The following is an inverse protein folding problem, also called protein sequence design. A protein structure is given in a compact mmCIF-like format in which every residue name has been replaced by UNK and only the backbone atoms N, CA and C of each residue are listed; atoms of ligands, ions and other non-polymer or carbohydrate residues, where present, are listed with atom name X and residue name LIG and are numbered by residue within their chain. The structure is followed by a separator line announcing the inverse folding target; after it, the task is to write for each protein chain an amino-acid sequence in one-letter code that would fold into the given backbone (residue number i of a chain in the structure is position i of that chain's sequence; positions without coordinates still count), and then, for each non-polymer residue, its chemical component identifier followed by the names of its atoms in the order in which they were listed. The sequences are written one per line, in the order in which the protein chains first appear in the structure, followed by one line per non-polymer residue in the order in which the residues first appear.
data_IF_757026012638
#
_entry.id   IF_757026012638
#
_cell.length_a   1.000
_cell.length_b   1.000
_cell.length_c   1.000
_cell.angle_alpha   90.00
_cell.angle_beta   90.00
_cell.angle_gamma   90.00
#
_symmetry.space_group_name_H-M   'P 1'
#
loop_
_entity.id
_entity.type
_entity.pdbx_description
1 polymer ?
#
# COMPACT_ATOMS: atom_id res chain seq x y z
N UNK A 1 -1.77 22.58 5.11
CA UNK A 1 -2.33 21.25 5.42
C UNK A 1 -2.97 20.99 4.08
N UNK A 2 -2.73 21.21 3.01
CA UNK A 2 -3.46 21.10 2.03
C UNK A 2 -3.00 20.15 0.75
N UNK A 3 -1.40 19.58 0.58
CA UNK A 3 -0.58 18.94 -0.31
C UNK A 3 -0.95 17.61 -0.23
N UNK A 4 -0.88 16.93 0.91
CA UNK A 4 -1.27 15.38 1.02
C UNK A 4 -2.68 15.14 0.64
N UNK A 5 -3.75 16.32 1.18
CA UNK A 5 -5.32 15.54 0.27
C UNK A 5 -5.06 15.67 -0.72
N UNK A 6 -4.49 16.55 -1.57
CA UNK A 6 -4.47 17.04 -3.19
C UNK A 6 -3.40 15.42 -3.93
N UNK A 7 -2.78 15.24 -2.95
CA UNK A 7 -1.51 14.04 -3.81
C UNK A 7 -2.57 12.76 -3.76
N UNK A 8 -3.61 12.88 -2.42
CA UNK A 8 -4.57 11.52 -2.61
C UNK A 8 -5.37 11.63 -3.23
N UNK A 9 -5.75 12.55 -3.76
CA UNK A 9 -7.14 12.72 -4.84
C UNK A 9 -6.55 12.16 -6.35
N UNK A 10 -5.18 13.00 -6.47
CA UNK A 10 -4.34 12.51 -7.89
C UNK A 10 -4.23 10.53 -7.67
N UNK A 11 -3.79 10.41 -6.51
CA UNK A 11 -4.09 8.58 -6.50
C UNK A 11 -4.94 8.15 -6.81
N UNK A 12 -6.13 8.56 -6.28
CA UNK A 12 -7.62 8.00 -6.44
C UNK A 12 -7.88 8.06 -7.86
N UNK A 13 -7.60 8.88 -8.60
CA UNK A 13 -7.79 9.28 -10.02
C UNK A 13 -7.54 8.38 -10.74
N UNK A 14 -6.16 7.74 -10.20
CA UNK A 14 -4.94 6.63 -10.52
C UNK A 14 -3.72 7.06 -11.29
N UNK A 15 -3.20 8.21 -10.89
CA UNK A 15 -2.06 8.97 -11.48
C UNK A 15 -1.00 7.92 -10.85
N UNK A 16 -0.67 7.09 -12.11
CA UNK A 16 0.26 5.86 -11.40
C UNK A 16 1.86 6.85 -10.87
N UNK A 17 1.89 7.63 -11.64
CA UNK A 17 3.63 8.17 -11.30
C UNK A 17 3.40 8.35 -9.54
N UNK A 18 2.37 9.72 -9.73
CA UNK A 18 2.04 9.99 -7.96
C UNK A 18 1.73 8.83 -6.76
N UNK A 19 1.45 7.71 -7.54
CA UNK A 19 1.13 6.75 -6.28
C UNK A 19 2.48 5.77 -6.19
N UNK A 20 3.21 5.98 -7.54
CA UNK A 20 4.72 5.16 -7.61
C UNK A 20 6.09 6.02 -6.45
N UNK A 21 5.48 7.56 -6.58
CA UNK A 21 6.73 7.85 -5.89
C UNK A 21 5.84 8.18 -4.42
N UNK A 22 4.57 7.96 -4.15
CA UNK A 22 4.13 8.24 -2.80
C UNK A 22 4.57 7.08 -1.70
N UNK A 23 4.72 5.82 -2.76
CA UNK A 23 5.09 4.75 -1.65
C UNK A 23 6.72 4.72 -0.96
N UNK A 24 7.14 5.52 -1.00
CA UNK A 24 8.62 6.25 -0.46
C UNK A 24 8.75 6.72 0.60
N UNK A 25 7.03 8.10 0.62
CA UNK A 25 6.98 8.87 1.04
C UNK A 25 7.42 8.69 2.51
N UNK A 26 8.03 9.79 3.69
CA UNK A 26 8.24 9.71 4.83
C UNK A 26 6.53 10.08 5.68
N UNK A 27 5.56 10.22 4.75
CA UNK A 27 4.38 10.78 5.51
C UNK A 27 3.51 9.20 5.34
N UNK A 28 3.11 8.75 6.49
CA UNK A 28 2.22 6.95 6.48
C UNK A 28 1.42 7.42 5.59
N UNK A 29 0.79 8.20 5.79
CA UNK A 29 -0.80 8.40 5.25
C UNK A 29 -0.51 8.26 3.57
N UNK A 30 0.61 8.67 2.89
CA UNK A 30 0.98 9.07 1.72
C UNK A 30 1.09 7.50 1.47
N UNK A 31 1.96 7.21 1.95
CA UNK A 31 2.69 5.56 1.80
C UNK A 31 1.24 4.83 1.96
N UNK A 32 0.42 4.67 3.08
CA UNK A 32 -0.59 3.69 2.69
C UNK A 32 -1.89 4.14 1.32
N UNK A 33 -2.34 5.46 1.56
CA UNK A 33 -3.09 5.57 0.45
C UNK A 33 -2.33 5.43 -1.03
N UNK A 34 -0.67 5.17 -1.15
CA UNK A 34 -0.02 4.80 -2.37
C UNK A 34 -0.34 3.15 -2.52
N UNK A 35 -0.41 2.18 -1.32
CA UNK A 35 -0.31 1.05 -1.15
C UNK A 35 -1.57 0.79 -1.80
N UNK A 36 -2.64 1.16 -1.03
CA UNK A 36 -3.79 0.50 -1.55
C UNK A 36 -4.32 0.77 -3.16
N UNK A 37 -4.59 2.34 -3.46
CA UNK A 37 -4.68 2.30 -4.92
C UNK A 37 -3.54 1.69 -5.76
N UNK A 38 -2.59 1.41 -5.81
CA UNK A 38 -1.64 0.80 -6.24
C UNK A 38 -2.09 -0.85 -6.43
N UNK A 39 -2.53 -0.84 -5.74
CA UNK A 39 -2.90 -2.63 -5.14
C UNK A 39 -4.26 -2.42 -6.38
N UNK A 40 -4.76 -2.00 -5.71
CA UNK A 40 -6.41 -1.71 -6.66
C UNK A 40 -5.86 -1.83 -7.90
N UNK A 41 -5.15 -1.09 -8.63
CA UNK A 41 -4.85 -0.51 -9.86
C UNK A 41 -3.85 -1.53 -10.64
N UNK A 42 -3.58 -2.15 -9.84
CA UNK A 42 -2.78 -3.86 -9.97
C UNK A 42 -1.14 -3.00 -10.50
N UNK A 43 -0.17 -2.15 -9.85
CA UNK A 43 0.62 -1.17 -10.19
C UNK A 43 2.45 -2.59 -9.50
N UNK A 44 2.52 -3.19 -10.86
CA UNK A 44 3.79 -3.73 -10.74
C UNK A 44 5.12 -3.30 -10.84
N UNK A 45 4.97 -1.75 -11.16
CA UNK A 45 5.99 -1.26 -11.36
C UNK A 45 6.99 -1.19 -10.34
N UNK A 46 8.18 -1.55 -10.71
CA UNK A 46 9.55 -2.06 -10.42
C UNK A 46 9.91 -1.21 -8.91
N UNK A 47 9.74 0.26 -9.09
CA UNK A 47 9.92 1.24 -7.75
C UNK A 47 8.82 0.92 -6.87
N UNK A 48 7.59 0.76 -7.44
CA UNK A 48 6.44 0.52 -6.38
C UNK A 48 6.53 -0.82 -5.56
N UNK A 49 7.43 -1.78 -6.51
CA UNK A 49 6.83 -2.84 -6.05
C UNK A 49 8.27 -2.80 -4.41
N UNK A 50 9.28 -2.44 -4.99
CA UNK A 50 10.81 -2.02 -4.04
C UNK A 50 10.30 -0.97 -2.59
N UNK A 51 9.24 -0.13 -2.93
CA UNK A 51 8.03 0.18 -2.06
C UNK A 51 7.14 -0.33 -1.16
N UNK A 52 6.33 -1.27 -1.72
CA UNK A 52 6.02 -2.50 -0.88
C UNK A 52 7.13 -3.23 -0.14
N UNK A 53 8.11 -3.60 -0.36
CA UNK A 53 9.09 -4.64 0.50
C UNK A 53 9.64 -3.73 1.14
N UNK A 54 10.06 -2.15 1.26
CA UNK A 54 10.28 -1.68 2.23
C UNK A 54 9.23 -1.11 3.56
N UNK A 55 8.23 -1.24 2.69
CA UNK A 55 6.81 -0.81 3.63
C UNK A 55 6.48 -2.20 4.56
N UNK A 56 7.21 -2.98 4.13
CA UNK A 56 7.05 -4.63 5.03
C UNK A 56 7.41 -4.58 6.55
N UNK A 57 8.69 -3.84 6.62
CA UNK A 57 9.29 -3.11 8.29
C UNK A 57 8.86 -2.21 8.39
N UNK A 58 7.85 -1.23 8.04
CA UNK A 58 7.13 -0.07 8.37
C UNK A 58 6.35 -0.24 10.09
N UNK A 59 6.95 0.14 10.59
CA UNK A 59 6.28 0.56 11.98
C UNK A 59 5.26 1.36 12.16
N UNK A 60 4.56 1.89 11.40
CA UNK A 60 4.10 2.81 11.54
C UNK A 60 2.53 2.10 11.89
N UNK A 61 1.56 2.84 12.37
CA UNK A 61 -0.24 2.64 12.44
C UNK A 61 -1.05 3.59 11.90
N UNK A 62 -1.73 3.53 11.24
CA UNK A 62 -2.65 4.28 11.02
C UNK A 62 -4.05 3.89 11.25
N UNK A 63 -4.98 4.63 11.91
CA UNK A 63 -6.50 3.77 12.05
C UNK A 63 -6.61 2.93 12.68
N UNK A 64 -5.07 1.94 13.62
CA UNK A 64 -5.49 0.95 14.46
C UNK A 64 -4.67 -0.32 13.48
N UNK A 65 -4.26 0.06 11.70
CA UNK A 65 -4.07 -0.55 10.61
C UNK A 65 -2.15 -0.84 10.55
N UNK A 66 -1.52 -1.44 10.81
CA UNK A 66 -0.14 -1.95 10.48
C UNK A 66 0.13 -1.45 9.09
N UNK A 67 1.12 -0.19 8.69
CA UNK A 67 1.73 -0.32 7.32
C UNK A 67 2.00 -1.85 6.33
N UNK A 68 2.87 -2.04 7.38
CA UNK A 68 3.10 -3.46 7.30
C UNK A 68 2.48 -4.90 7.08
N UNK A 69 1.73 -4.90 8.11
CA UNK A 69 0.49 -5.79 7.27
C UNK A 69 -0.56 -5.62 5.67
N UNK A 70 -0.67 -4.10 5.81
CA UNK A 70 -0.79 -3.45 4.53
C UNK A 70 -0.08 -4.24 3.05
N UNK A 71 0.91 -3.49 3.68
CA UNK A 71 2.17 -3.72 2.32
C UNK A 71 2.36 -5.41 1.97
N UNK A 72 2.52 -6.08 3.14
CA UNK A 72 2.23 -7.86 3.16
C UNK A 72 1.09 -8.36 2.05
N UNK A 73 0.02 -7.87 2.44
CA UNK A 73 -1.14 -8.23 1.88
C UNK A 73 -1.12 -7.52 0.09
N UNK A 74 -0.66 -6.82 -0.16
CA UNK A 74 -0.65 -5.98 -1.69
C UNK A 74 0.85 -6.66 -2.14
N UNK A 75 1.53 -7.53 -2.21
CA UNK A 75 2.45 -8.00 -2.52
C UNK A 75 2.00 -9.33 -2.66
N UNK A 76 1.05 -10.17 -2.01
CA UNK A 76 0.52 -11.50 -2.24
C UNK A 76 -0.49 -10.76 -3.35
N UNK A 77 -1.42 -10.20 -3.24
CA UNK A 77 -2.73 -9.70 -4.07
C UNK A 77 -1.93 -9.09 -5.76
N UNK A 78 -0.63 -9.19 -6.05
CA UNK A 78 0.45 -8.32 -6.80
C UNK A 78 1.28 -9.74 -7.48
N UNK A 79 0.65 -10.73 -7.17
CA UNK A 79 1.57 -12.16 -7.15
C UNK A 79 3.17 -11.85 -6.91
N UNK A 80 3.50 -10.86 -6.31
CA UNK A 80 5.01 -10.53 -6.11
C UNK A 80 5.67 -11.73 -4.92
N UNK A 81 4.59 -12.36 -3.69
CA UNK A 81 5.13 -12.62 -2.64
C UNK A 81 4.06 -13.27 -2.23
N UNK A 82 4.21 -14.60 -2.16
CA UNK A 82 2.93 -15.19 -1.42
C UNK A 82 3.40 -15.69 0.31
N UNK A 83 1.94 -15.12 0.51
CA UNK A 83 1.70 -14.69 2.03
C UNK A 83 1.43 -16.31 2.77
N UNK A 84 2.33 -17.00 3.40
CA UNK A 84 1.62 -18.00 3.87
C UNK A 84 1.40 -18.08 5.90
N UNK A 85 1.40 -16.91 6.13
CA UNK A 85 1.33 -16.75 7.86
C UNK A 85 -0.42 -16.92 8.24
N UNK A 86 -0.25 -16.86 9.48
CA UNK A 86 -1.25 -17.29 10.37
C UNK A 86 -1.85 -15.96 11.01
N UNK A 87 -1.47 -14.56 10.47
CA UNK A 87 -2.13 -13.40 10.90
C UNK A 87 -3.32 -12.62 10.10
N UNK A 88 -4.49 -12.96 10.97
CA UNK A 88 -5.79 -12.64 10.68
C UNK A 88 -6.15 -11.69 9.57
N UNK A 89 -5.25 -11.20 11.04
CA UNK A 89 -5.57 -9.28 9.36
C UNK A 89 -5.05 -9.36 8.73
N UNK A 90 -4.17 -9.72 8.20
CA UNK A 90 -3.42 -9.76 6.68
C UNK A 90 -4.01 -10.52 6.34
N UNK A 91 -4.64 -12.18 6.85
CA UNK A 91 -5.33 -12.95 5.96
C UNK A 91 -6.39 -11.96 5.26
N UNK A 92 -7.18 -11.11 6.42
CA UNK A 92 -8.81 -10.65 5.91
C UNK A 92 -8.45 -9.10 5.36
N UNK A 93 -7.20 -8.81 5.08
CA UNK A 93 -6.64 -8.05 4.02
C UNK A 93 -6.69 -8.72 2.40
N UNK A 94 -6.36 -9.97 2.43
CA UNK A 94 -6.13 -10.53 1.40
C UNK A 94 -7.48 -11.31 0.49
N UNK A 95 -8.17 -11.36 1.82
CA UNK A 95 -9.78 -11.97 1.33
C UNK A 95 -10.55 -10.46 0.92
N UNK A 96 -10.44 -9.85 1.65
CA UNK A 96 -11.14 -8.57 0.86
C UNK A 96 -10.23 -7.57 -0.20
N UNK A 97 -9.12 -8.39 -0.07
CA UNK A 97 -8.32 -7.41 -1.50
C UNK A 97 -8.39 -6.25 -1.35
N UNK A 98 -8.14 -5.66 -0.23
CA UNK A 98 -8.03 -4.04 0.39
C UNK A 98 -8.97 -3.65 0.11
N UNK A 99 -10.50 -3.99 -0.60
CA UNK A 99 -11.54 -3.29 -0.23
C UNK A 99 -12.10 -2.71 0.66
N UNK A 100 -11.76 -1.63 0.94
CA UNK A 100 -12.55 -0.86 2.00
C UNK A 100 -13.54 -0.24 1.93
#
# INVERSE_FOLDING_TARGET
MTDNFKTIQEMKNGNKEIIVDSIVSSSPILVMNAILFGTRDRITDSRFVKGLTRAEDSIDVLFGVPVSSVATASLHLLGQKNYNGEDKQIQAFINSRLGF
#
